data_IF_321591128654
#
_entry.id   IF_321591128654
#
_cell.length_a   1.000
_cell.length_b   1.000
_cell.length_c   1.000
_cell.angle_alpha   90.00
_cell.angle_beta   90.00
_cell.angle_gamma   90.00
#
_symmetry.space_group_name_H-M   'P 1'
#
loop_
_entity.id
_entity.type
_entity.pdbx_description
1 polymer ?
#
# COMPACT_ATOMS: atom_id res chain seq x y z
N UNK A 1 -28.54 13.44 8.80
CA UNK A 1 -28.62 14.59 7.85
C UNK A 1 -27.89 13.97 7.14
N UNK A 2 -25.89 14.51 7.58
CA UNK A 2 -24.67 14.49 7.12
C UNK A 2 -24.60 13.52 5.85
N UNK A 3 -24.97 11.78 6.45
CA UNK A 3 -25.19 10.58 6.59
C UNK A 3 -26.42 10.66 5.24
N UNK A 4 -27.19 10.95 5.20
CA UNK A 4 -28.17 11.65 4.14
C UNK A 4 -28.28 12.10 3.04
N UNK A 5 -27.24 12.98 2.81
CA UNK A 5 -26.75 14.05 1.82
C UNK A 5 -27.71 15.12 1.75
N UNK A 6 -28.22 15.25 2.80
CA UNK A 6 -28.96 17.01 3.00
C UNK A 6 -28.09 18.20 3.87
N UNK A 7 -27.23 18.28 2.96
CA UNK A 7 -26.22 19.06 3.34
C UNK A 7 -27.27 20.90 3.87
N UNK A 8 -27.69 21.19 2.84
CA UNK A 8 -28.45 22.15 3.41
C UNK A 8 -29.09 22.17 4.82
N UNK A 9 -29.57 21.22 5.17
CA UNK A 9 -30.59 21.02 6.63
C UNK A 9 -29.32 20.89 7.52
N UNK A 10 -28.00 20.12 6.89
CA UNK A 10 -26.83 19.84 8.03
C UNK A 10 -26.22 21.30 8.38
N UNK A 11 -26.40 22.33 7.76
CA UNK A 11 -26.02 23.24 7.63
C UNK A 11 -26.40 24.14 8.70
N UNK A 12 -27.90 24.50 8.13
CA UNK A 12 -28.72 25.12 8.86
C UNK A 12 -28.62 24.51 10.92
N UNK A 13 -28.51 23.25 10.86
CA UNK A 13 -28.39 22.89 12.42
C UNK A 13 -27.08 23.13 12.85
N UNK A 14 -26.10 22.59 11.84
CA UNK A 14 -24.70 23.14 12.98
C UNK A 14 -24.25 24.21 12.98
N UNK A 15 -24.74 25.66 11.97
CA UNK A 15 -25.02 26.77 12.47
C UNK A 15 -25.78 26.68 13.75
N UNK A 16 -27.12 26.47 13.97
CA UNK A 16 -27.48 26.79 15.15
C UNK A 16 -26.83 26.21 16.30
N UNK A 17 -25.77 24.96 16.24
CA UNK A 17 -25.35 24.73 17.31
C UNK A 17 -23.90 25.83 17.54
N UNK A 18 -22.96 26.30 16.30
CA UNK A 18 -22.34 27.50 16.46
C UNK A 18 -23.08 28.43 16.89
N UNK A 19 -24.04 29.15 17.37
CA UNK A 19 -24.97 29.98 17.49
C UNK A 19 -25.22 29.71 18.96
N UNK A 20 -25.23 28.55 19.45
CA UNK A 20 -25.43 28.01 20.54
C UNK A 20 -24.11 27.97 21.04
N UNK A 21 -23.12 28.53 20.77
CA UNK A 21 -22.09 28.58 21.53
C UNK A 21 -20.62 26.59 21.09
N UNK A 22 -21.04 26.03 20.17
CA UNK A 22 -20.26 25.10 19.97
C UNK A 22 -18.92 25.45 18.83
N UNK A 23 -17.75 25.60 19.34
CA UNK A 23 -17.00 25.33 18.19
C UNK A 23 -15.81 24.22 17.94
N UNK A 24 -16.75 22.99 18.56
CA UNK A 24 -15.51 21.67 18.22
C UNK A 24 -14.93 21.56 17.34
N UNK A 25 -14.01 20.79 16.80
CA UNK A 25 -13.87 20.25 15.46
C UNK A 25 -14.38 20.06 14.83
N UNK A 26 -15.49 18.72 15.53
CA UNK A 26 -16.64 18.01 14.63
C UNK A 26 -17.23 18.54 14.38
N UNK A 27 -18.22 20.09 14.89
CA UNK A 27 -18.78 20.96 14.08
C UNK A 27 -18.17 21.61 12.79
N UNK A 28 -17.21 22.43 13.07
CA UNK A 28 -16.62 22.98 12.14
C UNK A 28 -16.10 22.46 10.98
N UNK A 29 -15.59 21.12 11.23
CA UNK A 29 -15.65 20.16 10.04
C UNK A 29 -16.71 19.79 9.46
N UNK A 30 -17.78 19.50 10.14
CA UNK A 30 -18.82 18.99 9.31
C UNK A 30 -19.53 20.09 8.45
N UNK A 31 -19.99 21.86 9.07
CA UNK A 31 -19.39 22.39 8.15
C UNK A 31 -18.80 22.77 7.30
N UNK A 32 -17.87 23.15 7.25
CA UNK A 32 -16.84 23.30 6.14
C UNK A 32 -16.82 22.03 5.15
N UNK A 33 -17.16 20.73 5.26
CA UNK A 33 -17.33 19.38 4.41
C UNK A 33 -18.64 20.21 3.78
N UNK A 34 -19.70 20.33 4.28
CA UNK A 34 -21.31 20.65 4.03
C UNK A 34 -21.31 21.84 3.13
N UNK A 35 -20.44 23.31 3.43
CA UNK A 35 -20.43 23.80 2.00
C UNK A 35 -19.49 23.60 1.21
N UNK A 36 -18.22 22.62 1.25
CA UNK A 36 -17.45 22.22 0.12
C UNK A 36 -18.46 21.45 -0.79
N UNK A 37 -19.20 20.46 -0.38
CA UNK A 37 -20.31 19.54 -0.82
C UNK A 37 -21.22 20.23 -1.75
N UNK A 38 -21.35 21.63 -1.32
CA UNK A 38 -22.16 22.31 -1.80
C UNK A 38 -21.32 23.58 -3.19
N UNK A 39 -20.47 22.79 -2.84
CA UNK A 39 -19.27 24.41 -3.89
C UNK A 39 -19.27 25.35 -3.36
N UNK A 40 -19.67 25.56 -1.89
CA UNK A 40 -19.38 27.13 -1.41
C UNK A 40 -18.30 27.44 -0.54
N UNK A 41 -17.38 27.75 -1.74
CA UNK A 41 -15.70 27.07 -1.03
C UNK A 41 -15.33 28.33 -0.26
N UNK A 42 -15.58 29.41 -0.34
CA UNK A 42 -15.78 30.33 0.39
C UNK A 42 -16.18 29.92 1.98
N UNK A 43 -17.11 30.04 2.10
CA UNK A 43 -17.65 29.50 3.57
C UNK A 43 -17.09 27.91 3.85
N UNK A 44 -16.80 27.45 3.03
CA UNK A 44 -16.14 26.03 3.58
C UNK A 44 -14.63 26.35 3.76
N UNK A 45 -13.95 27.36 3.91
CA UNK A 45 -12.50 27.24 4.02
C UNK A 45 -12.49 28.24 5.26
N UNK A 46 -13.86 29.30 5.58
CA UNK A 46 -13.35 29.48 7.24
C UNK A 46 -13.90 28.31 8.03
N UNK A 47 -14.54 27.20 7.92
CA UNK A 47 -14.65 26.61 9.08
C UNK A 47 -14.01 25.43 8.60
N UNK A 48 -13.37 24.93 7.71
CA UNK A 48 -12.02 24.08 7.36
C UNK A 48 -10.66 24.23 8.09
N UNK A 49 -10.63 25.94 8.13
CA UNK A 49 -9.18 26.43 8.71
C UNK A 49 -9.80 25.99 10.26
N UNK A 50 -10.68 26.22 10.77
CA UNK A 50 -10.71 26.21 12.33
C UNK A 50 -10.70 24.77 12.67
N UNK A 51 -11.61 23.76 12.23
CA UNK A 51 -11.23 22.37 12.05
C UNK A 51 -9.84 22.37 11.74
N UNK A 52 -8.87 22.50 10.96
CA UNK A 52 -7.50 22.20 11.21
C UNK A 52 -6.76 22.63 11.84
N UNK A 53 -7.09 24.49 12.40
CA UNK A 53 -5.92 24.59 13.78
C UNK A 53 -6.70 24.06 14.84
N UNK A 54 -7.68 23.16 15.02
CA UNK A 54 -7.87 22.29 16.32
C UNK A 54 -7.49 21.10 15.92
N UNK A 55 -6.82 20.45 15.19
CA UNK A 55 -5.87 19.10 14.62
C UNK A 55 -4.85 19.08 14.61
N UNK A 56 -3.67 18.83 15.89
CA UNK A 56 -2.06 18.76 15.83
C UNK A 56 -1.86 17.48 14.62
N UNK A 57 -2.69 16.91 14.34
CA UNK A 57 -2.67 15.82 13.31
C UNK A 57 -3.95 15.57 12.25
N UNK A 58 -4.35 16.66 11.83
CA UNK A 58 -5.40 16.62 10.42
C UNK A 58 -5.58 15.22 9.77
N UNK A 59 -6.44 14.51 10.31
CA UNK A 59 -6.54 13.27 9.21
C UNK A 59 -6.46 13.99 7.55
N UNK A 60 -6.43 12.82 6.48
CA UNK A 60 -6.52 12.87 5.14
C UNK A 60 -7.44 13.20 4.40
N UNK A 61 -8.50 13.48 5.29
CA UNK A 61 -10.11 14.02 4.53
C UNK A 61 -9.95 15.49 4.86
N UNK A 62 -9.80 15.89 5.75
CA UNK A 62 -9.74 17.63 6.63
C UNK A 62 -8.64 18.21 5.67
N UNK A 63 -7.68 17.59 5.19
CA UNK A 63 -6.38 17.75 3.93
C UNK A 63 -6.61 18.06 2.79
N UNK A 64 -7.84 16.94 2.38
CA UNK A 64 -8.29 16.92 1.32
C UNK A 64 -9.07 18.20 0.83
N UNK A 65 -10.36 18.21 1.85
CA UNK A 65 -11.42 19.39 1.54
C UNK A 65 -10.95 20.58 1.72
N UNK A 66 -9.84 20.94 2.91
CA UNK A 66 -9.37 22.63 3.26
C UNK A 66 -8.65 22.26 1.55
N UNK A 67 -7.51 21.62 1.44
CA UNK A 67 -6.49 22.15 0.19
C UNK A 67 -7.39 22.19 -0.86
N UNK A 68 -8.66 21.81 -1.12
CA UNK A 68 -9.17 21.41 -2.36
C UNK A 68 -10.10 22.63 -2.36
N UNK A 69 -10.76 23.39 -1.26
CA UNK A 69 -11.48 24.34 -1.22
C UNK A 69 -10.17 25.44 -1.47
N UNK A 70 -9.08 25.85 -1.11
CA UNK A 70 -7.88 26.55 -0.91
C UNK A 70 -7.74 26.87 -2.41
N UNK A 71 -7.50 25.45 -3.33
CA UNK A 71 -7.27 25.23 -4.17
C UNK A 71 -7.80 26.07 -5.55
N UNK A 72 -9.28 26.02 -4.99
CA UNK A 72 -10.32 26.67 -5.85
C UNK A 72 -10.66 27.59 -5.54
N UNK A 73 -9.71 28.78 -4.71
CA UNK A 73 -9.92 30.26 -4.66
C UNK A 73 -8.94 30.86 -4.81
N UNK A 74 -8.26 31.88 -3.83
CA UNK A 74 -7.27 32.67 -4.09
C UNK A 74 -5.77 32.27 -3.90
N UNK A 75 -5.91 31.37 -2.55
CA UNK A 75 -4.92 31.14 -1.81
C UNK A 75 -4.80 29.56 -2.32
N UNK A 76 -4.59 29.62 -3.56
CA UNK A 76 -4.07 28.11 -4.26
C UNK A 76 -2.49 27.29 -3.35
N UNK A 77 -1.24 28.60 -3.35
CA UNK A 77 -0.46 28.57 -2.70
C UNK A 77 -0.65 27.30 -0.92
N UNK A 78 -1.19 27.90 -0.77
CA UNK A 78 -1.45 27.19 0.91
C UNK A 78 -2.38 26.06 0.35
N UNK A 79 -3.15 25.64 -0.20
CA UNK A 79 -4.11 24.92 -1.14
C UNK A 79 -3.10 23.93 -1.41
N UNK A 80 -2.07 24.05 -2.44
CA UNK A 80 -1.47 22.90 -3.16
C UNK A 80 -0.50 22.54 -1.74
N UNK A 81 -0.02 23.29 -0.82
CA UNK A 81 0.68 22.91 0.22
C UNK A 81 -0.09 22.05 1.44
N UNK A 82 -1.38 22.11 1.45
CA UNK A 82 -2.43 21.44 2.59
C UNK A 82 -2.33 20.14 1.55
N UNK A 83 -2.38 20.15 0.28
CA UNK A 83 -2.90 18.77 -0.59
C UNK A 83 -1.58 18.05 -0.06
N UNK A 84 -0.45 18.70 -0.62
CA UNK A 84 0.78 17.73 -0.35
C UNK A 84 1.09 17.14 1.38
N UNK A 85 0.70 17.94 2.34
CA UNK A 85 1.01 17.23 4.10
C UNK A 85 -0.23 15.81 3.49
N UNK A 86 -1.28 16.09 3.10
CA UNK A 86 -2.13 14.98 2.94
C UNK A 86 -1.72 13.92 1.57
N UNK A 87 -1.10 13.89 1.22
CA UNK A 87 -0.25 12.30 0.12
C UNK A 87 0.84 12.28 1.15
N UNK A 88 1.61 13.13 1.47
CA UNK A 88 3.00 12.92 2.23
C UNK A 88 2.16 11.75 3.57
N UNK A 89 0.87 11.94 4.25
CA UNK A 89 0.01 10.86 5.17
C UNK A 89 -0.15 9.80 4.68
N UNK A 90 -0.76 9.63 3.43
CA UNK A 90 -0.78 8.49 2.72
C UNK A 90 -0.15 8.00 2.31
N UNK A 91 0.89 8.02 1.65
CA UNK A 91 2.43 7.65 1.57
C UNK A 91 2.62 6.94 2.97
N UNK A 92 2.93 7.60 4.03
CA UNK A 92 3.07 6.80 5.44
C UNK A 92 2.44 5.96 5.84
N UNK A 93 0.52 6.51 5.73
CA UNK A 93 0.05 5.24 5.72
C UNK A 93 0.21 3.91 4.46
N UNK A 94 0.59 4.09 3.32
CA UNK A 94 0.50 2.94 2.77
C UNK A 94 2.17 2.06 2.98
N UNK A 95 3.08 3.01 3.43
CA UNK A 95 4.58 2.28 4.22
C UNK A 95 4.15 1.59 5.11
N UNK A 96 3.09 1.92 6.34
CA UNK A 96 2.96 0.93 7.28
C UNK A 96 1.88 -0.26 7.07
N UNK A 97 1.23 0.05 5.87
CA UNK A 97 0.06 -0.97 5.90
C UNK A 97 1.35 -2.25 4.65
N UNK A 98 2.36 -1.84 4.29
CA UNK A 98 3.43 -2.84 3.84
C UNK A 98 3.73 -3.67 4.88
N UNK A 99 4.18 -3.16 6.07
CA UNK A 99 4.68 -4.21 7.20
C UNK A 99 3.69 -4.89 7.86
N UNK A 100 2.19 -4.09 7.87
CA UNK A 100 1.33 -5.09 8.22
C UNK A 100 0.97 -6.22 7.54
N UNK A 101 0.96 -6.45 5.88
CA UNK A 101 0.80 -7.05 4.76
C UNK A 101 2.06 -8.34 4.93
N UNK A 102 3.16 -7.48 5.19
CA UNK A 102 4.48 -8.65 5.28
C UNK A 102 4.06 -9.42 6.32
N UNK A 103 3.60 -9.08 7.96
CA UNK A 103 3.49 -9.80 8.95
C UNK A 103 2.99 -10.40 9.31
N UNK A 104 1.50 -9.95 8.40
CA UNK A 104 0.30 -10.64 8.17
C UNK A 104 0.47 -12.21 7.15
N UNK A 105 1.28 -11.98 6.12
CA UNK A 105 1.76 -13.37 5.23
C UNK A 105 2.64 -13.94 6.30
N UNK A 106 3.32 -13.68 7.14
CA UNK A 106 4.44 -14.55 7.65
C UNK A 106 3.35 -15.22 8.66
N UNK A 107 2.42 -14.47 9.39
CA UNK A 107 1.70 -15.14 10.14
C UNK A 107 0.94 -16.17 9.58
N UNK A 108 0.50 -15.71 8.44
CA UNK A 108 -0.35 -17.26 7.50
C UNK A 108 0.43 -18.20 7.28
N UNK A 109 1.41 -17.77 7.17
CA UNK A 109 2.65 -18.66 6.19
C UNK A 109 2.85 -19.71 7.32
N UNK A 110 3.00 -19.36 8.70
CA UNK A 110 3.47 -20.11 10.03
C UNK A 110 1.96 -21.40 10.25
N UNK A 111 1.16 -20.62 9.86
CA UNK A 111 -0.26 -20.83 10.68
C UNK A 111 -0.28 -21.99 9.57
N UNK A 112 0.11 -22.29 8.47
CA UNK A 112 -0.33 -22.60 7.40
C UNK A 112 -1.58 -22.94 6.72
N UNK A 113 -1.54 -21.56 6.42
CA UNK A 113 -2.48 -20.92 5.18
C UNK A 113 -1.61 -20.53 4.23
N UNK A 114 -1.39 -20.81 3.40
CA UNK A 114 -0.12 -20.80 2.16
C UNK A 114 -1.25 -19.98 1.21
N UNK A 115 -2.30 -19.77 0.81
CA UNK A 115 -3.16 -18.98 0.27
C UNK A 115 -3.25 -17.70 1.02
N UNK A 116 -3.58 -17.54 1.68
CA UNK A 116 -3.76 -16.18 2.58
C UNK A 116 -2.33 -15.67 2.66
N UNK A 117 -1.29 -16.08 3.08
CA UNK A 117 0.05 -15.67 2.75
C UNK A 117 0.67 -14.90 1.78
N UNK A 118 0.46 -16.17 0.82
CA UNK A 118 0.19 -15.54 -0.89
C UNK A 118 -0.35 -14.35 -1.04
N UNK A 119 -1.44 -13.96 -0.65
CA UNK A 119 -2.56 -12.63 -1.30
C UNK A 119 -1.89 -11.80 -0.43
N UNK A 120 -1.51 -11.42 1.22
CA UNK A 120 -0.70 -10.76 1.78
C UNK A 120 0.73 -10.36 1.22
N UNK A 121 1.35 -11.19 1.02
CA UNK A 121 2.66 -10.63 0.14
C UNK A 121 2.46 -10.50 -1.08
N UNK A 122 1.51 -10.24 -2.07
CA UNK A 122 0.68 -9.96 -3.31
C UNK A 122 0.31 -8.35 -3.07
N UNK A 123 -0.55 -7.90 -1.90
CA UNK A 123 -0.66 -7.00 -1.33
C UNK A 123 0.80 -5.88 -0.95
N UNK A 124 1.68 -6.40 0.12
CA UNK A 124 2.85 -5.99 0.07
C UNK A 124 3.66 -5.36 -1.06
N UNK A 125 3.57 -6.42 -1.97
CA UNK A 125 4.04 -6.47 -3.24
C UNK A 125 3.66 -5.30 -4.28
N UNK A 126 2.20 -5.15 -3.98
CA UNK A 126 1.67 -3.82 -4.85
C UNK A 126 2.38 -2.35 -4.41
N UNK A 127 2.10 -2.57 -3.41
CA UNK A 127 2.59 -0.69 -2.51
C UNK A 127 4.53 -0.94 -2.56
N UNK A 128 5.02 -2.05 -2.54
CA UNK A 128 6.29 -1.68 -3.13
C UNK A 128 6.84 -3.14 -4.12
N UNK A 129 6.69 -2.29 -5.17
CA UNK A 129 7.02 -3.42 -6.31
C UNK A 129 8.36 -3.31 -6.48
N UNK A 130 9.26 -2.98 -5.88
CA UNK A 130 10.90 -2.98 -5.66
C UNK A 130 11.42 -4.22 -4.83
N UNK A 131 10.55 -4.56 -4.37
CA UNK A 131 10.73 -5.86 -2.93
C UNK A 131 10.21 -7.42 -3.67
N UNK A 132 11.81 -7.13 -4.21
CA UNK A 132 11.69 -8.29 -5.52
C UNK A 132 11.83 -9.95 -4.03
N UNK A 133 12.31 -9.53 -2.90
CA UNK A 133 11.96 -11.33 -2.18
C UNK A 133 10.98 -11.23 -1.86
N UNK A 134 9.53 -10.93 -2.30
CA UNK A 134 8.51 -11.21 -2.07
C UNK A 134 7.92 -11.83 -2.97
N UNK A 135 8.85 -11.96 -4.40
CA UNK A 135 8.31 -13.61 -5.09
C UNK A 135 9.29 -13.82 -5.59
N UNK A 136 9.97 -14.30 -4.28
CA UNK A 136 10.86 -15.45 -3.58
C UNK A 136 9.94 -16.37 -2.99
N UNK A 137 9.60 -15.22 -1.86
CA UNK A 137 8.23 -15.66 -0.71
C UNK A 137 7.28 -15.81 -1.22
N UNK A 138 6.42 -15.64 -1.75
CA UNK A 138 5.40 -16.30 -2.80
C UNK A 138 5.61 -17.42 -3.85
N UNK A 139 6.75 -17.42 -4.52
CA UNK A 139 7.23 -18.69 -5.26
C UNK A 139 7.21 -19.79 -3.60
N UNK A 140 8.32 -19.38 -3.24
CA UNK A 140 8.69 -20.80 -1.97
C UNK A 140 7.05 -21.41 -1.59
N UNK A 141 5.78 -20.41 -1.54
CA UNK A 141 4.82 -20.77 -0.90
C UNK A 141 4.09 -21.82 -1.63
N UNK A 142 3.74 -21.00 -3.32
CA UNK A 142 3.23 -22.16 -4.19
C UNK A 142 4.38 -23.71 -4.39
N UNK A 143 5.48 -23.31 -4.46
CA UNK A 143 6.41 -24.79 -4.38
C UNK A 143 5.74 -25.66 -3.36
N UNK A 144 5.79 -25.29 -2.53
CA UNK A 144 5.31 -26.03 -0.92
C UNK A 144 3.61 -26.91 -1.11
N UNK A 145 2.98 -25.39 -1.96
CA UNK A 145 1.64 -26.41 -2.05
C UNK A 145 1.30 -27.31 -3.54
N UNK A 146 2.95 -27.70 -4.47
CA UNK A 146 3.34 -28.11 -5.77
C UNK A 146 2.52 -27.59 -6.99
N UNK A 147 2.10 -26.38 -6.37
CA UNK A 147 1.92 -25.64 -7.26
C UNK A 147 3.01 -25.22 -8.92
N UNK A 148 2.87 -25.71 -9.41
CA UNK A 148 4.45 -25.98 -10.25
C UNK A 148 4.04 -24.79 -11.28
N UNK A 149 3.37 -24.90 -11.79
CA UNK A 149 3.49 -23.57 -12.76
C UNK A 149 3.13 -22.13 -11.97
N UNK A 150 2.63 -22.35 -11.29
CA UNK A 150 2.83 -20.82 -10.18
C UNK A 150 3.85 -20.35 -9.67
N UNK A 151 4.77 -21.94 -8.91
CA UNK A 151 6.17 -21.56 -8.45
C UNK A 151 7.52 -20.62 -9.45
N UNK A 152 6.75 -21.50 -10.33
CA UNK A 152 8.33 -21.62 -11.64
C UNK A 152 7.67 -19.86 -12.39
N UNK A 153 6.50 -19.10 -12.27
CA UNK A 153 6.01 -18.31 -12.60
C UNK A 153 6.73 -17.18 -11.65
N UNK A 154 6.80 -17.22 -10.47
CA UNK A 154 6.91 -15.95 -9.79
C UNK A 154 9.01 -16.18 -9.23
N UNK A 155 9.09 -17.94 -9.33
CA UNK A 155 10.71 -17.16 -9.27
C UNK A 155 11.59 -17.23 -11.09
N UNK A 156 10.74 -17.13 -12.12
CA UNK A 156 11.49 -16.12 -12.78
C UNK A 156 11.43 -14.80 -13.20
N UNK A 157 9.93 -14.31 -12.34
CA UNK A 157 9.80 -13.16 -12.07
C UNK A 157 11.06 -12.77 -10.88
N UNK A 158 10.95 -13.32 -9.79
CA UNK A 158 12.22 -13.03 -8.84
C UNK A 158 13.17 -12.71 -9.34
N UNK A 159 14.24 -13.52 -10.36
CA UNK A 159 15.32 -14.04 -11.03
C UNK A 159 15.47 -12.50 -12.42
N UNK A 160 14.28 -12.39 -13.00
CA UNK A 160 14.87 -10.79 -13.59
C UNK A 160 14.49 -9.42 -13.15
N UNK A 161 14.04 -9.59 -12.08
CA UNK A 161 13.71 -8.23 -11.31
C UNK A 161 14.73 -7.82 -10.74
N UNK A 162 16.03 -8.62 -10.14
CA UNK A 162 16.86 -8.38 -9.24
C UNK A 162 18.10 -7.89 -10.10
N UNK A 163 18.11 -6.25 -9.77
CA UNK A 163 19.48 -5.30 -10.55
C UNK A 163 20.57 -6.24 -10.72
N UNK A 164 21.03 -5.82 -11.71
CA UNK A 164 22.06 -6.97 -12.16
C UNK A 164 23.55 -6.57 -11.27
N UNK A 165 23.42 -5.33 -10.80
CA UNK A 165 24.65 -4.93 -10.12
C UNK A 165 24.57 -6.13 -8.96
N UNK A 166 23.28 -6.11 -8.17
CA UNK A 166 23.42 -7.13 -7.18
C UNK A 166 24.02 -8.64 -7.67
N UNK A 167 24.05 -9.31 -9.03
CA UNK A 167 23.73 -10.50 -9.23
C UNK A 167 25.37 -11.10 -9.66
N UNK A 168 25.89 -9.47 -9.93
CA UNK A 168 27.28 -9.50 -10.86
C UNK A 168 28.37 -10.63 -9.46
N UNK A 169 28.14 -9.95 -8.30
CA UNK A 169 28.71 -11.04 -7.56
C UNK A 169 28.29 -12.52 -7.10
N UNK A 170 27.26 -12.63 -7.74
CA UNK A 170 26.51 -14.33 -7.68
C UNK A 170 26.67 -14.89 -9.16
N UNK A 171 26.73 -14.30 -9.90
CA UNK A 171 27.12 -15.16 -11.21
C UNK A 171 29.01 -15.70 -11.46
N UNK A 172 29.44 -15.32 -10.96
CA UNK A 172 30.90 -15.02 -11.15
C UNK A 172 31.57 -16.24 -10.44
N UNK A 173 31.18 -16.65 -8.99
CA UNK A 173 31.99 -17.24 -8.15
C UNK A 173 32.08 -19.14 -8.47
N UNK A 174 33.17 -19.57 -9.17
CA UNK A 174 33.32 -20.42 -8.61
C UNK A 174 33.50 -20.57 -6.88
N UNK A 175 33.84 -21.88 -6.22
CA UNK A 175 33.67 -22.71 -5.04
C UNK A 175 34.76 -22.12 -4.03
N UNK A 176 34.73 -20.58 -3.75
CA UNK A 176 35.50 -20.28 -3.14
C UNK A 176 34.85 -19.99 -1.65
N UNK A 177 35.46 -21.11 -0.28
CA UNK A 177 34.83 -20.98 0.64
C UNK A 177 34.70 -19.68 1.56
N UNK A 178 34.36 -19.07 1.98
CA UNK A 178 34.78 -18.20 2.90
C UNK A 178 33.73 -16.78 2.91
N UNK A 179 33.56 -16.52 2.01
CA UNK A 179 32.42 -14.90 1.96
C UNK A 179 31.00 -15.02 2.31
N UNK A 180 30.85 -14.43 3.29
CA UNK A 180 29.40 -14.50 3.78
C UNK A 180 28.46 -14.30 2.59
N UNK A 181 27.95 -15.13 1.99
CA UNK A 181 26.91 -15.23 0.67
C UNK A 181 25.35 -14.32 1.55
N UNK A 182 25.30 -13.40 1.14
CA UNK A 182 23.91 -12.57 1.04
C UNK A 182 22.36 -13.81 1.00
N UNK A 183 21.74 -13.23 1.99
CA UNK A 183 20.57 -13.99 2.01
C UNK A 183 19.59 -13.68 0.07
N UNK A 184 20.02 -12.65 -0.37
CA UNK A 184 19.60 -12.41 -1.93
C UNK A 184 20.06 -13.76 -2.55
N UNK A 185 21.79 -13.55 -2.86
CA UNK A 185 22.56 -14.44 -3.48
C UNK A 185 22.13 -16.15 -3.00
N UNK A 186 21.97 -16.29 -1.74
CA UNK A 186 21.38 -17.41 -1.53
C UNK A 186 20.12 -18.06 -2.43
N UNK A 187 19.11 -16.75 -2.06
CA UNK A 187 17.74 -17.14 -3.18
C UNK A 187 17.17 -17.46 -4.35
N UNK A 188 18.64 -16.28 -5.01
CA UNK A 188 18.95 -16.14 -6.41
C UNK A 188 19.40 -17.80 -6.35
N UNK A 189 20.39 -18.22 -6.11
CA UNK A 189 21.01 -19.40 -6.43
C UNK A 189 19.89 -20.76 -6.47
N UNK A 190 19.21 -20.63 -5.55
CA UNK A 190 17.86 -21.67 -5.25
C UNK A 190 16.90 -21.78 -6.09
N UNK A 191 16.77 -20.28 -6.31
CA UNK A 191 15.46 -19.97 -7.60
C UNK A 191 15.92 -20.93 -8.66
N UNK A 192 17.40 -20.53 -9.43
CA UNK A 192 17.92 -21.28 -10.35
C UNK A 192 17.64 -23.00 -10.75
N UNK A 193 18.29 -22.96 -9.38
CA UNK A 193 18.28 -24.73 -9.06
C UNK A 193 17.29 -25.20 -9.70
N UNK A 194 15.91 -24.53 -8.55
CA UNK A 194 14.75 -24.75 -7.95
C UNK A 194 13.82 -24.99 -9.41
N UNK A 195 13.94 -23.83 -10.25
CA UNK A 195 13.30 -24.02 -11.61
C UNK A 195 13.56 -24.94 -12.56
N UNK A 196 14.91 -25.48 -12.82
CA UNK A 196 15.11 -26.74 -12.96
C UNK A 196 14.68 -28.26 -12.89
N UNK A 197 14.78 -27.76 -11.48
CA UNK A 197 13.90 -29.29 -11.21
C UNK A 197 12.72 -29.12 -11.33
N UNK A 198 11.80 -28.11 -11.14
CA UNK A 198 10.20 -27.79 -11.55
C UNK A 198 9.99 -28.15 -13.25
N UNK A 199 10.90 -27.50 -13.90
CA UNK A 199 10.92 -27.74 -15.13
C UNK A 199 11.06 -29.10 -15.85
N UNK A 200 11.88 -30.49 -14.82
CA UNK A 200 11.64 -31.80 -15.46
C UNK A 200 10.80 -32.07 -14.41
N UNK A 201 9.91 -31.68 -13.30
CA UNK A 201 9.05 -32.01 -13.02
C UNK A 201 7.61 -32.27 -14.07
N UNK A 202 7.70 -31.30 -14.08
CA UNK A 202 6.23 -30.43 -15.22
C UNK A 202 6.16 -31.45 -16.78
N UNK A 203 7.54 -31.38 -16.71
CA UNK A 203 7.56 -31.93 -18.17
C UNK A 203 7.41 -33.77 -17.98
N UNK A 204 8.08 -34.20 -17.05
CA UNK A 204 7.48 -35.34 -16.52
C UNK A 204 5.81 -35.80 -16.46
N UNK A 205 5.58 -34.80 -15.45
CA UNK A 205 3.65 -34.70 -15.38
C UNK A 205 3.59 -34.73 -16.88
N UNK A 206 3.46 -34.20 -17.48
CA UNK A 206 2.75 -33.88 -18.95
C UNK A 206 3.14 -35.26 -19.57
N UNK A 207 3.88 -35.34 -19.48
CA UNK A 207 4.55 -37.19 -20.54
C UNK A 207 3.38 -38.20 -19.67
N UNK A 208 2.99 -37.97 -18.73
CA UNK A 208 1.98 -39.65 -18.05
C UNK A 208 0.58 -39.07 -18.12
N UNK A 209 0.31 -38.07 -18.76
CA UNK A 209 -0.93 -37.40 -19.06
C UNK A 209 -1.32 -37.40 -20.45
N UNK A 210 -0.20 -38.13 -21.55
CA UNK A 210 -0.55 -38.37 -23.03
C UNK A 210 -0.31 -39.48 -22.87
N UNK A 211 -0.19 -40.70 -21.93
CA UNK A 211 -0.79 -42.31 -22.63
C UNK A 211 -1.63 -42.61 -21.24
#
# INVERSE_FOLDING_TARGET
HYVTGNYPAAIERLQYNVIQGDSTYTTTYFLGMSFFAMMRYYEAIRWLALAYEQAPQPDVNLLYYYGSALAKTYDRKKGISVLKEGVEKIESLQEMLFDYDISLAEAHDRSNEPSRAISYYQSALSRRPESYMLLYNIALTYDRMDEIESALTYYERFVKMIPEDKITDSKNISLEAGERTSILEMSYRASLQRMDELRKQLFLKKGKKGN
#
